data_IF_202601669797
#
_entry.id   IF_202601669797
#
_cell.length_a   1.000
_cell.length_b   1.000
_cell.length_c   1.000
_cell.angle_alpha   90.00
_cell.angle_beta   90.00
_cell.angle_gamma   90.00
#
_symmetry.space_group_name_H-M   'P 1'
#
loop_
_entity.id
_entity.type
_entity.pdbx_description
1 polymer ?
#
# COMPACT_ATOMS: atom_id res chain seq x y z
N UNK A 1 20.07 -20.74 -61.57
CA UNK A 1 19.76 -19.99 -61.58
C UNK A 1 18.40 -19.72 -60.49
N UNK A 2 19.50 -19.44 -59.29
CA UNK A 2 19.13 -17.93 -58.59
C UNK A 2 17.63 -17.72 -57.57
N UNK A 3 17.79 -17.67 -56.69
CA UNK A 3 17.16 -17.23 -55.39
C UNK A 3 16.85 -15.72 -55.67
N UNK A 4 15.73 -15.35 -55.31
CA UNK A 4 16.23 -13.62 -54.51
C UNK A 4 14.94 -13.53 -53.71
N UNK A 5 15.39 -13.44 -52.23
CA UNK A 5 14.64 -13.63 -51.06
C UNK A 5 14.17 -11.84 -51.14
N UNK A 6 13.28 -11.48 -50.73
CA UNK A 6 12.70 -10.09 -50.61
C UNK A 6 12.96 -10.22 -49.18
N UNK A 7 13.95 -9.12 -48.52
CA UNK A 7 14.01 -8.59 -47.56
C UNK A 7 12.92 -7.65 -47.54
N UNK A 8 12.13 -7.19 -46.41
CA UNK A 8 11.35 -6.48 -45.52
C UNK A 8 12.04 -5.60 -44.95
N UNK A 9 12.69 -4.06 -45.56
CA UNK A 9 13.32 -3.37 -44.13
C UNK A 9 12.98 -2.98 -43.04
N UNK A 10 13.57 -2.72 -42.14
CA UNK A 10 12.19 -1.77 -40.75
C UNK A 10 12.22 -0.37 -41.00
N UNK A 11 10.95 -0.15 -40.61
CA UNK A 11 10.48 1.01 -40.99
C UNK A 11 11.21 2.10 -39.54
N UNK A 12 11.96 2.96 -39.75
CA UNK A 12 12.08 3.72 -38.45
C UNK A 12 11.31 4.48 -38.36
N UNK A 13 10.50 4.48 -36.99
CA UNK A 13 9.53 5.64 -36.86
C UNK A 13 10.41 7.14 -36.44
N UNK A 14 10.56 7.95 -36.76
CA UNK A 14 11.06 9.34 -36.19
C UNK A 14 9.69 10.44 -35.73
N UNK A 15 9.33 10.29 -34.71
CA UNK A 15 8.56 10.98 -34.25
C UNK A 15 9.30 12.11 -33.80
N UNK A 16 9.01 13.57 -34.67
CA UNK A 16 9.45 14.79 -34.03
C UNK A 16 8.10 15.04 -34.36
N UNK A 17 8.20 15.86 -32.96
CA UNK A 17 6.79 17.09 -32.92
C UNK A 17 7.19 17.93 -32.21
N UNK A 18 7.37 19.40 -32.77
CA UNK A 18 7.81 20.61 -31.92
C UNK A 18 6.62 21.23 -31.38
N UNK A 19 5.92 21.72 -30.37
CA UNK A 19 5.25 23.05 -29.25
C UNK A 19 4.45 23.66 -29.90
N UNK A 20 3.49 23.94 -29.20
CA UNK A 20 3.49 25.36 -28.47
C UNK A 20 2.96 25.26 -27.31
N UNK A 21 3.05 25.43 -25.94
CA UNK A 21 3.98 26.76 -25.21
C UNK A 21 3.61 27.10 -23.84
N UNK A 22 4.76 26.63 -23.17
CA UNK A 22 4.91 27.43 -22.19
C UNK A 22 6.47 27.13 -21.79
N UNK A 23 7.10 27.53 -21.80
CA UNK A 23 8.80 27.74 -21.37
C UNK A 23 9.34 27.03 -19.96
N UNK A 24 8.96 26.03 -20.23
CA UNK A 24 10.01 24.74 -19.04
C UNK A 24 11.01 24.82 -19.82
N UNK A 25 12.45 24.56 -19.86
CA UNK A 25 13.57 24.08 -20.66
C UNK A 25 13.55 23.23 -21.53
N UNK A 26 13.88 22.85 -22.61
CA UNK A 26 14.38 21.72 -23.54
C UNK A 26 14.08 20.50 -22.83
N UNK A 27 12.93 19.89 -22.89
CA UNK A 27 12.74 18.36 -22.57
C UNK A 27 13.76 17.38 -23.48
N UNK A 28 14.44 16.73 -22.42
CA UNK A 28 15.80 16.10 -22.87
C UNK A 28 15.19 14.72 -23.72
N UNK A 29 13.83 14.66 -23.64
CA UNK A 29 13.74 13.03 -24.50
C UNK A 29 14.09 11.47 -23.47
N UNK A 30 15.46 11.52 -23.34
CA UNK A 30 15.94 10.47 -22.45
C UNK A 30 16.76 11.08 -21.48
N UNK A 31 16.63 11.23 -20.41
CA UNK A 31 17.68 11.29 -19.04
C UNK A 31 18.23 10.08 -18.73
N UNK A 32 18.07 8.89 -18.81
CA UNK A 32 18.89 7.90 -18.45
C UNK A 32 18.53 6.80 -19.28
N UNK A 33 19.18 5.76 -19.52
CA UNK A 33 18.51 4.57 -19.95
C UNK A 33 19.18 3.29 -18.72
N UNK A 34 18.14 2.11 -18.39
CA UNK A 34 18.54 1.35 -17.75
C UNK A 34 18.58 0.12 -18.09
N UNK A 35 19.76 -0.62 -18.42
CA UNK A 35 19.64 -1.58 -19.07
C UNK A 35 19.26 -1.34 -20.44
N UNK A 36 17.99 -1.71 -21.56
CA UNK A 36 16.98 -1.48 -22.50
C UNK A 36 15.73 -0.41 -22.16
N UNK A 37 15.91 0.20 -21.18
CA UNK A 37 14.73 0.81 -21.34
C UNK A 37 15.17 2.13 -20.89
N UNK A 38 14.33 3.38 -21.75
CA UNK A 38 14.24 4.73 -21.23
C UNK A 38 13.56 4.63 -20.72
N UNK A 39 15.03 6.30 -19.72
CA UNK A 39 13.79 6.89 -18.70
C UNK A 39 13.68 8.77 -19.18
N UNK A 40 12.73 8.86 -19.67
CA UNK A 40 12.62 10.41 -20.17
C UNK A 40 12.27 10.98 -18.86
N UNK A 41 12.76 12.29 -18.95
CA UNK A 41 12.56 13.50 -17.76
C UNK A 41 11.65 13.60 -17.19
N UNK A 42 10.10 13.15 -17.65
CA UNK A 42 9.16 13.24 -16.64
C UNK A 42 9.13 12.00 -15.79
N UNK A 43 9.81 11.05 -15.96
CA UNK A 43 9.85 9.69 -15.56
C UNK A 43 10.21 9.83 -13.82
N UNK A 44 11.84 10.14 -15.10
CA UNK A 44 12.97 10.80 -13.65
C UNK A 44 12.23 12.02 -12.71
N UNK A 45 11.85 13.41 -13.02
CA UNK A 45 10.97 13.62 -12.15
C UNK A 45 10.28 13.18 -11.22
N UNK A 46 9.44 13.06 -11.81
CA UNK A 46 8.53 11.96 -11.07
C UNK A 46 8.79 10.87 -9.99
N UNK A 47 9.96 10.40 -10.00
CA UNK A 47 10.55 9.63 -8.93
C UNK A 47 11.40 10.49 -8.03
N UNK A 48 11.62 11.48 -8.68
CA UNK A 48 12.90 12.49 -7.85
C UNK A 48 11.80 13.21 -6.42
N UNK A 49 10.65 13.58 -7.08
CA UNK A 49 9.70 13.97 -5.95
C UNK A 49 9.51 12.84 -5.24
N UNK A 50 9.11 11.81 -5.79
CA UNK A 50 8.91 10.44 -4.81
C UNK A 50 9.85 10.57 -3.73
N UNK A 51 11.50 10.32 -4.23
CA UNK A 51 12.63 10.55 -3.36
C UNK A 51 12.55 11.60 -2.50
N UNK A 52 12.35 12.93 -2.61
CA UNK A 52 12.46 14.43 -1.88
C UNK A 52 11.36 14.08 -0.55
N UNK A 53 10.13 13.43 -1.15
CA UNK A 53 9.18 12.86 0.12
C UNK A 53 9.63 12.05 1.12
N UNK A 54 10.41 10.95 0.55
CA UNK A 54 10.99 9.98 1.59
C UNK A 54 12.00 10.39 2.09
N UNK A 55 12.45 11.13 1.34
CA UNK A 55 13.93 12.08 2.44
C UNK A 55 13.53 12.68 3.38
N UNK A 56 11.98 13.44 2.94
CA UNK A 56 11.49 14.60 4.53
C UNK A 56 11.11 13.27 5.42
N UNK A 57 10.55 12.54 5.48
CA UNK A 57 9.95 10.99 6.22
C UNK A 57 11.26 10.61 7.08
N UNK A 58 12.43 10.88 6.60
CA UNK A 58 13.43 10.04 7.12
C UNK A 58 14.69 10.79 7.87
N UNK A 59 14.45 12.15 7.76
CA UNK A 59 15.36 13.24 8.94
C UNK A 59 14.61 13.16 10.00
N UNK A 60 16.04 13.44 11.24
CA UNK A 60 15.43 13.29 12.28
C UNK A 60 14.40 14.53 13.41
N UNK A 61 15.07 15.66 12.27
CA UNK A 61 14.21 16.57 12.66
C UNK A 61 13.35 17.48 11.81
N UNK A 62 11.68 17.36 11.26
CA UNK A 62 10.84 17.80 10.71
C UNK A 62 10.73 19.00 10.70
N UNK A 63 11.32 20.17 11.31
CA UNK A 63 11.43 21.54 11.71
C UNK A 63 12.40 21.63 10.64
N UNK A 64 13.68 21.63 10.68
CA UNK A 64 14.81 21.41 10.37
C UNK A 64 14.88 21.59 8.19
N UNK A 65 15.65 22.46 7.84
CA UNK A 65 15.93 22.20 6.52
C UNK A 65 16.23 21.18 6.08
N UNK A 66 15.75 20.45 5.12
CA UNK A 66 16.19 19.50 4.77
C UNK A 66 17.62 18.93 4.10
N UNK A 67 17.92 19.97 3.09
CA UNK A 67 19.67 20.31 2.82
C UNK A 67 20.33 20.30 3.92
N UNK A 68 20.04 20.65 5.09
CA UNK A 68 20.67 21.00 6.61
C UNK A 68 20.95 20.10 6.92
N UNK A 69 20.76 18.88 6.58
CA UNK A 69 20.35 17.64 6.86
C UNK A 69 20.86 16.34 6.72
N UNK A 70 21.58 14.92 7.12
CA UNK A 70 21.96 13.78 6.57
C UNK A 70 20.18 13.28 6.82
N UNK A 71 20.74 11.89 5.83
CA UNK A 71 19.05 11.02 5.84
C UNK A 71 20.40 9.34 5.78
N UNK A 72 20.37 9.09 7.21
CA UNK A 72 21.51 8.20 7.53
C UNK A 72 22.74 8.93 7.29
N UNK A 73 23.59 7.93 6.40
CA UNK A 73 25.23 8.69 6.07
C UNK A 73 25.31 9.80 5.35
N UNK A 74 24.32 9.62 4.26
CA UNK A 74 24.42 10.69 3.41
C UNK A 74 23.79 12.01 3.44
N UNK A 75 24.21 12.87 2.80
CA UNK A 75 23.51 14.28 2.57
C UNK A 75 22.09 13.92 2.09
N UNK A 76 21.29 14.39 2.09
CA UNK A 76 19.93 14.40 1.69
C UNK A 76 19.92 14.73 0.15
N UNK A 77 20.78 15.52 -0.45
CA UNK A 77 20.58 15.18 -2.11
C UNK A 77 21.27 14.34 -2.38
N UNK A 78 22.61 13.40 -1.97
CA UNK A 78 23.24 12.47 -2.23
C UNK A 78 21.96 11.29 -2.25
N UNK A 79 21.08 11.15 -0.74
CA UNK A 79 19.94 10.57 -0.83
C UNK A 79 18.62 10.43 -1.63
N UNK A 80 18.50 11.50 -2.11
CA UNK A 80 17.20 12.13 -3.08
C UNK A 80 17.61 11.64 -4.42
N UNK A 81 19.10 11.52 -4.92
CA UNK A 81 19.77 11.51 -6.31
C UNK A 81 19.72 9.84 -6.52
N UNK A 82 20.10 9.03 -5.12
CA UNK A 82 20.06 7.68 -5.25
C UNK A 82 19.22 6.90 -4.89
N UNK A 83 18.04 7.17 -4.33
CA UNK A 83 16.61 6.71 -4.40
C UNK A 83 15.84 7.16 -5.61
N UNK A 84 16.14 8.52 -6.76
CA UNK A 84 15.71 8.66 -7.98
C UNK A 84 16.08 7.32 -8.83
N UNK A 85 17.41 7.20 -8.50
CA UNK A 85 18.28 6.07 -9.57
C UNK A 85 17.40 4.67 -9.53
N UNK A 86 17.15 4.42 -8.10
CA UNK A 86 16.79 3.13 -7.55
C UNK A 86 15.25 2.91 -8.01
N UNK A 87 14.57 3.97 -7.87
CA UNK A 87 12.78 4.10 -8.70
C UNK A 87 13.01 3.84 -9.89
N UNK A 88 13.83 4.22 -10.91
CA UNK A 88 14.16 4.08 -12.11
C UNK A 88 14.47 3.03 -12.56
N UNK A 89 15.28 2.35 -11.91
CA UNK A 89 15.69 1.38 -11.64
C UNK A 89 14.59 0.06 -12.14
N UNK A 90 13.87 -0.08 -10.64
CA UNK A 90 12.41 -0.75 -10.12
C UNK A 90 11.15 -0.45 -11.39
N UNK A 91 11.43 0.77 -11.94
CA UNK A 91 10.61 0.77 -12.98
C UNK A 91 10.97 0.38 -14.38
N UNK A 92 12.53 0.14 -14.86
CA UNK A 92 12.89 -0.42 -15.57
C UNK A 92 13.08 -2.03 -15.73
N UNK A 93 12.95 -2.40 -14.13
CA UNK A 93 13.27 -3.84 -14.36
C UNK A 93 11.79 -4.72 -14.38
N UNK A 94 10.73 -3.71 -13.83
CA UNK A 94 9.24 -4.34 -13.76
C UNK A 94 8.97 -4.23 -15.80
N UNK A 95 9.11 -3.49 -16.11
CA UNK A 95 9.12 -3.09 -17.92
C UNK A 95 9.94 -4.70 -19.05
N UNK A 96 11.11 -5.14 -18.09
CA UNK A 96 11.61 -5.86 -18.99
C UNK A 96 11.10 -6.90 -18.19
N UNK A 97 11.12 -7.56 -16.80
CA UNK A 97 10.40 -8.66 -16.54
C UNK A 97 8.76 -9.23 -17.30
N UNK A 98 8.41 -7.94 -17.46
CA UNK A 98 6.52 -8.06 -17.75
C UNK A 98 7.28 -8.40 -19.33
N UNK A 99 7.86 -7.85 -20.14
CA UNK A 99 8.32 -8.40 -21.74
C UNK A 99 9.13 -9.53 -21.10
N UNK A 100 9.42 -9.94 -20.59
CA UNK A 100 10.57 -11.26 -20.76
C UNK A 100 9.69 -12.77 -20.63
N UNK A 101 8.64 -12.28 -19.80
CA UNK A 101 7.60 -12.81 -19.45
C UNK A 101 6.36 -13.13 -20.88
N UNK A 102 6.44 -12.08 -21.81
CA UNK A 102 5.53 -12.04 -22.67
C UNK A 102 3.80 -11.50 -22.83
N UNK A 103 3.88 -11.09 -21.40
CA UNK A 103 2.92 -9.89 -20.73
C UNK A 103 2.57 -8.96 -21.63
N UNK A 104 1.10 -8.56 -21.99
CA UNK A 104 0.82 -7.38 -22.23
C UNK A 104 -0.33 -6.93 -21.78
N UNK A 105 -0.79 -6.07 -21.45
CA UNK A 105 -1.99 -5.23 -21.36
C UNK A 105 -2.93 -5.27 -22.04
N UNK A 106 -4.20 -5.64 -21.51
CA UNK A 106 -5.36 -6.09 -22.17
C UNK A 106 -5.74 -4.63 -22.39
N UNK A 107 -6.73 -4.75 -23.00
CA UNK A 107 -7.94 -2.76 -23.11
C UNK A 107 -8.27 -3.44 -22.04
N UNK A 108 -8.82 -3.97 -21.19
CA UNK A 108 -9.85 -3.90 -19.54
C UNK A 108 -8.15 -3.19 -18.77
N UNK A 109 -7.04 -3.53 -19.16
CA UNK A 109 -6.33 -2.76 -18.01
C UNK A 109 -5.82 -1.61 -18.62
N UNK A 110 -5.70 -1.24 -19.71
CA UNK A 110 -6.07 0.14 -20.53
C UNK A 110 -7.20 1.31 -20.14
N UNK A 111 -8.11 0.13 -20.01
CA UNK A 111 -9.15 1.53 -19.39
C UNK A 111 -9.16 1.37 -17.87
N UNK A 112 -8.80 0.51 -17.04
CA UNK A 112 -8.56 0.80 -15.97
C UNK A 112 -7.30 1.74 -15.67
N UNK A 113 -6.25 1.85 -16.11
CA UNK A 113 -5.28 2.92 -16.21
C UNK A 113 -5.97 4.11 -16.58
N UNK A 114 -6.75 4.30 -17.48
CA UNK A 114 -7.53 5.55 -18.02
C UNK A 114 -7.86 6.21 -16.82
N UNK A 115 -9.00 5.16 -16.48
CA UNK A 115 -10.16 5.31 -15.10
C UNK A 115 -9.37 5.90 -14.19
N UNK A 116 -7.86 5.66 -13.66
CA UNK A 116 -7.24 5.58 -12.69
C UNK A 116 -6.64 6.87 -12.61
N UNK A 117 -6.43 7.49 -14.10
CA UNK A 117 -5.58 8.61 -14.12
C UNK A 117 -5.96 9.82 -14.26
N UNK A 118 -7.79 9.66 -14.54
CA UNK A 118 -8.83 10.58 -14.69
C UNK A 118 -9.58 10.77 -13.01
N UNK A 119 -9.29 10.14 -12.48
CA UNK A 119 -9.51 9.61 -10.61
C UNK A 119 -8.72 10.63 -10.15
N UNK A 120 -7.49 9.84 -10.41
CA UNK A 120 -6.10 10.84 -9.30
C UNK A 120 -5.35 11.34 -9.63
N UNK A 121 -5.39 12.33 -11.05
CA UNK A 121 -4.65 13.61 -11.51
C UNK A 121 -4.97 14.05 -11.13
N UNK A 122 -5.93 14.82 -11.23
CA UNK A 122 -6.54 16.18 -10.94
C UNK A 122 -6.46 16.19 -9.08
N UNK A 123 -5.80 15.29 -8.39
CA UNK A 123 -5.79 15.64 -7.15
C UNK A 123 -4.29 16.36 -6.44
N UNK A 124 -3.12 15.96 -7.96
CA UNK A 124 -1.51 16.06 -7.75
C UNK A 124 -1.47 16.66 -8.73
N UNK A 125 -1.97 17.29 -9.58
CA UNK A 125 -1.65 18.19 -10.95
C UNK A 125 -1.34 19.27 -10.70
N UNK A 126 -1.36 20.27 -9.92
CA UNK A 126 -1.08 21.54 -9.86
C UNK A 126 0.70 21.08 -9.59
N UNK A 127 0.95 20.40 -8.08
CA UNK A 127 1.91 19.90 -7.52
C UNK A 127 3.30 19.20 -8.73
N UNK A 128 2.41 18.32 -9.40
CA UNK A 128 3.08 17.83 -10.23
C UNK A 128 3.93 18.33 -11.66
N UNK A 129 2.68 19.17 -12.31
CA UNK A 129 3.23 20.05 -13.29
C UNK A 129 4.49 21.29 -13.22
N UNK A 130 3.93 21.60 -12.08
CA UNK A 130 5.27 22.53 -11.16
C UNK A 130 6.28 21.85 -11.38
N UNK A 131 6.42 20.47 -11.07
CA UNK A 131 7.77 19.83 -10.91
C UNK A 131 8.28 18.58 -12.16
N UNK A 132 7.32 19.70 -13.36
CA UNK A 132 7.61 18.92 -14.88
C UNK A 132 7.15 17.53 -15.16
N UNK A 133 6.50 17.18 -14.08
CA UNK A 133 5.88 16.06 -14.32
C UNK A 133 4.06 15.92 -15.49
N UNK A 134 3.86 15.52 -16.56
CA UNK A 134 2.71 15.39 -17.08
C UNK A 134 1.73 14.49 -16.68
N UNK A 135 0.56 14.54 -17.44
CA UNK A 135 -0.31 13.72 -16.91
C UNK A 135 0.46 12.13 -17.86
N UNK A 136 0.74 12.36 -18.82
CA UNK A 136 1.13 11.78 -19.70
C UNK A 136 2.38 10.69 -19.08
N UNK A 137 2.77 10.93 -18.42
CA UNK A 137 4.20 10.28 -17.65
C UNK A 137 3.32 9.90 -16.30
N UNK A 138 2.14 10.34 -15.88
CA UNK A 138 1.69 10.27 -14.80
C UNK A 138 1.42 8.59 -15.14
N UNK A 139 0.61 8.68 -16.48
CA UNK A 139 0.08 7.32 -16.97
C UNK A 139 1.19 6.24 -17.41
N UNK A 140 2.11 6.44 -17.65
CA UNK A 140 3.35 5.36 -17.73
C UNK A 140 3.28 5.06 -16.31
N UNK A 141 3.43 5.89 -15.21
CA UNK A 141 3.72 5.20 -13.89
C UNK A 141 2.81 4.30 -13.40
N UNK A 142 1.44 4.72 -13.75
CA UNK A 142 0.22 4.14 -13.39
C UNK A 142 0.37 2.40 -14.20
N UNK A 143 0.93 2.78 -15.70
CA UNK A 143 0.96 1.53 -16.47
C UNK A 143 1.66 0.73 -16.05
N UNK A 144 3.34 1.08 -15.22
CA UNK A 144 4.18 0.48 -15.02
C UNK A 144 3.84 -0.18 -13.17
N UNK A 145 2.66 0.24 -12.72
CA UNK A 145 2.45 -0.36 -11.39
C UNK A 145 0.99 -1.46 -11.82
N UNK A 146 0.17 -1.10 -12.57
CA UNK A 146 -0.28 -2.51 -13.08
C UNK A 146 0.11 -3.58 -13.80
N UNK A 147 1.64 -3.39 -14.92
CA UNK A 147 1.91 -4.34 -15.21
C UNK A 147 2.95 -5.22 -13.90
N UNK A 148 3.51 -4.42 -12.64
CA UNK A 148 3.89 -5.17 -11.96
C UNK A 148 2.60 -6.16 -10.74
N UNK A 149 1.57 -5.25 -11.54
CA UNK A 149 0.30 -6.59 -10.40
C UNK A 149 0.08 -7.92 -11.18
N UNK A 150 0.35 -7.14 -13.00
CA UNK A 150 0.10 -8.51 -13.61
C UNK A 150 1.34 -9.69 -13.88
N UNK A 151 2.50 -8.93 -13.61
CA UNK A 151 3.51 -10.05 -13.19
C UNK A 151 3.37 -10.39 -11.91
N UNK A 152 3.14 -10.42 -10.83
CA UNK A 152 3.19 -10.39 -9.51
C UNK A 152 1.71 -11.80 -9.44
N UNK A 153 0.51 -11.51 -10.50
CA UNK A 153 -0.46 -12.51 -10.78
C UNK A 153 0.37 -13.77 -11.62
N UNK A 154 0.51 -13.27 -12.85
CA UNK A 154 0.94 -14.11 -13.49
C UNK A 154 1.99 -15.28 -12.53
N UNK A 155 2.85 -14.13 -11.75
CA UNK A 155 3.51 -15.77 -10.88
C UNK A 155 2.55 -16.64 -9.67
N UNK A 156 1.70 -15.77 -9.09
CA UNK A 156 1.31 -16.68 -7.58
C UNK A 156 -0.01 -16.38 -7.84
N UNK A 157 -0.65 -15.74 -8.72
CA UNK A 157 -2.61 -15.94 -8.59
C UNK A 157 -2.69 -17.29 -9.62
N UNK A 158 -3.76 -17.48 -9.68
CA UNK A 158 -4.22 -18.63 -10.21
C UNK A 158 -3.86 -18.94 -11.47
N UNK A 159 -3.35 -20.14 -11.70
CA UNK A 159 -3.15 -20.31 -12.67
C UNK A 159 -0.83 -20.17 -13.25
N UNK A 160 -1.03 -19.28 -12.42
CA UNK A 160 0.72 -18.77 -12.63
C UNK A 160 1.24 -19.44 -12.17
N UNK A 161 2.69 -19.44 -12.89
CA UNK A 161 4.31 -20.31 -12.78
C UNK A 161 4.18 -21.00 -11.37
N UNK A 162 4.21 -19.93 -10.43
CA UNK A 162 4.16 -20.90 -9.16
C UNK A 162 3.03 -20.15 -8.26
N UNK A 163 1.67 -20.45 -8.45
CA UNK A 163 0.66 -19.99 -8.45
C UNK A 163 0.25 -21.18 -7.10
N UNK A 164 -0.23 -20.15 -5.86
CA UNK A 164 -0.64 -20.75 -4.61
C UNK A 164 -1.73 -21.23 -4.63
N UNK A 165 -2.10 -22.70 -3.95
CA UNK A 165 -3.25 -22.83 -3.71
C UNK A 165 -3.78 -22.56 -3.27
N UNK A 166 -4.97 -22.66 -2.72
CA UNK A 166 -6.17 -22.55 -1.66
C UNK A 166 -5.56 -22.95 -0.30
N UNK A 167 -5.16 -24.53 -0.29
CA UNK A 167 -4.84 -24.89 0.99
C UNK A 167 -3.75 -24.32 1.21
N UNK A 168 -2.12 -24.04 0.76
CA UNK A 168 -0.98 -23.15 1.15
C UNK A 168 -1.53 -21.95 1.66
N UNK A 169 -2.45 -20.82 1.39
CA UNK A 169 -2.91 -19.87 1.20
C UNK A 169 -3.30 -20.08 2.33
N UNK A 170 -4.39 -20.93 2.86
CA UNK A 170 -5.24 -20.83 3.80
C UNK A 170 -4.11 -21.40 5.47
N UNK A 171 -3.32 -22.29 5.06
CA UNK A 171 -2.11 -22.86 6.11
C UNK A 171 -1.64 -21.65 6.17
N UNK A 172 -0.75 -20.81 5.88
CA UNK A 172 -0.20 -19.37 5.89
C UNK A 172 -1.14 -18.50 6.43
N UNK A 173 -2.49 -18.70 5.91
CA UNK A 173 -3.56 -17.76 6.82
C UNK A 173 -3.20 -17.87 8.30
N UNK A 174 -3.56 -19.26 8.65
CA UNK A 174 -3.78 -20.08 10.26
C UNK A 174 -2.13 -20.02 10.88
N UNK A 175 -1.33 -19.73 10.48
CA UNK A 175 0.20 -19.26 10.65
C UNK A 175 0.37 -18.00 11.22
N UNK A 176 0.16 -17.15 10.08
CA UNK A 176 0.24 -16.11 10.09
C UNK A 176 -1.04 -14.98 10.70
N UNK A 177 -2.00 -15.45 11.12
CA UNK A 177 -3.47 -14.50 11.33
C UNK A 177 -4.31 -15.14 12.21
N UNK A 178 -4.97 -14.03 13.20
CA UNK A 178 -6.12 -14.74 13.74
C UNK A 178 -7.26 -14.04 12.90
N UNK A 179 -8.46 -14.56 13.11
CA UNK A 179 -10.08 -13.86 12.43
C UNK A 179 -10.70 -13.72 13.90
N UNK A 180 -11.30 -12.46 14.35
CA UNK A 180 -11.90 -12.10 15.63
C UNK A 180 -13.14 -11.78 14.79
N UNK A 181 -14.16 -11.56 15.32
CA UNK A 181 -15.61 -10.95 15.69
C UNK A 181 -15.57 -10.12 17.07
N UNK A 182 -15.37 -8.47 16.65
CA UNK A 182 -15.26 -7.60 18.21
C UNK A 182 -16.48 -6.84 18.18
N UNK A 183 -16.76 -5.83 19.15
CA UNK A 183 -17.33 -5.08 19.57
C UNK A 183 -16.89 -3.75 20.42
N UNK A 184 -16.82 -2.43 20.03
CA UNK A 184 -15.71 -0.97 20.58
C UNK A 184 -16.50 -0.55 21.72
N UNK A 185 -16.35 -0.40 22.55
CA UNK A 185 -17.23 0.80 23.96
C UNK A 185 -16.44 1.73 24.13
N UNK A 186 -16.78 2.68 23.46
CA UNK A 186 -15.89 4.50 23.66
C UNK A 186 -15.75 4.47 24.99
N UNK A 187 -14.62 5.06 24.74
CA UNK A 187 -14.02 5.56 26.47
C UNK A 187 -13.96 7.44 26.29
N UNK A 188 -14.46 7.71 25.58
CA UNK A 188 -14.70 8.93 24.67
C UNK A 188 -16.13 9.61 24.74
N UNK A 189 -16.69 10.56 25.16
CA UNK A 189 -18.29 11.07 25.53
C UNK A 189 -18.26 11.74 23.73
N UNK A 190 -19.71 11.70 24.19
CA UNK A 190 -20.20 12.54 22.10
C UNK A 190 -19.63 14.16 21.86
N UNK A 191 -18.88 14.54 22.82
CA UNK A 191 -18.62 15.62 22.27
C UNK A 191 -16.65 15.31 22.57
N UNK A 192 -16.14 13.94 22.34
CA UNK A 192 -14.73 13.76 22.12
C UNK A 192 -13.96 13.77 23.19
N UNK A 193 -14.76 14.59 24.20
CA UNK A 193 -14.41 14.28 25.57
C UNK A 193 -13.71 12.96 26.69
N UNK A 194 -12.43 12.95 27.38
CA UNK A 194 -12.36 11.91 28.00
C UNK A 194 -13.43 11.26 29.31
N UNK A 195 -13.93 10.14 29.14
CA UNK A 195 -15.00 9.42 29.89
C UNK A 195 -14.41 9.90 30.94
N UNK A 196 -15.17 9.79 32.99
CA UNK A 196 -14.01 9.80 33.80
C UNK A 196 -13.94 8.40 33.69
N UNK A 197 -12.81 8.11 34.83
CA UNK A 197 -12.43 6.57 35.46
C UNK A 197 -13.70 5.95 36.06
N UNK A 198 -14.19 6.58 36.81
CA UNK A 198 -15.19 5.79 37.44
C UNK A 198 -16.34 5.37 35.90
N UNK A 199 -17.30 6.02 35.12
CA UNK A 199 -17.68 5.66 34.39
C UNK A 199 -16.95 4.86 33.13
N UNK A 200 -15.55 4.75 33.14
CA UNK A 200 -14.88 3.88 32.47
C UNK A 200 -14.65 2.40 33.25
N UNK A 201 -14.67 2.59 34.71
CA UNK A 201 -14.63 1.00 35.64
C UNK A 201 -15.96 0.69 35.27
N UNK A 202 -17.06 1.12 35.38
CA UNK A 202 -18.53 1.35 35.15
C UNK A 202 -18.48 0.33 33.82
N UNK A 203 -17.90 0.72 32.84
CA UNK A 203 -18.08 0.05 31.05
C UNK A 203 -17.70 -0.94 31.18
N UNK A 204 -16.31 -1.15 31.78
CA UNK A 204 -15.29 -1.96 31.71
C UNK A 204 -16.05 -3.44 32.85
N UNK A 205 -16.90 -2.96 33.52
CA UNK A 205 -17.34 -4.48 34.60
C UNK A 205 -18.79 -5.04 33.29
N UNK A 206 -19.14 -3.66 32.73
CA UNK A 206 -20.35 -4.70 31.70
C UNK A 206 -19.30 -5.37 30.96
N UNK A 207 -18.29 -4.79 30.24
CA UNK A 207 -17.43 -5.70 29.61
C UNK A 207 -17.12 -7.22 30.11
N UNK A 208 -16.44 -7.10 30.94
CA UNK A 208 -16.17 -8.57 31.95
C UNK A 208 -17.14 -9.41 32.06
N UNK A 209 -18.69 -8.94 32.42
CA UNK A 209 -19.86 -9.39 32.23
C UNK A 209 -20.20 -10.13 30.82
N UNK A 210 -19.77 -9.03 30.28
CA UNK A 210 -20.95 -9.46 28.65
C UNK A 210 -19.71 -10.86 28.28
N UNK A 211 -18.28 -10.72 28.46
CA UNK A 211 -17.49 -12.07 28.43
C UNK A 211 -18.00 -12.93 28.97
N UNK A 212 -18.29 -13.04 30.14
CA UNK A 212 -18.66 -14.29 31.19
C UNK A 212 -20.08 -14.75 30.33
N UNK A 213 -20.75 -13.95 30.14
CA UNK A 213 -22.25 -14.31 29.47
C UNK A 213 -21.97 -15.27 27.91
N UNK A 214 -20.72 -14.93 27.30
CA UNK A 214 -20.65 -14.68 25.98
C UNK A 214 -19.84 -16.23 26.08
N UNK A 215 -19.18 -16.61 26.78
CA UNK A 215 -18.44 -17.82 27.12
C UNK A 215 -19.24 -18.68 28.04
N UNK A 216 -20.38 -18.43 28.42
CA UNK A 216 -21.54 -19.18 29.09
C UNK A 216 -22.82 -19.68 27.77
N UNK A 217 -21.97 -19.03 26.81
CA UNK A 217 -23.05 -19.60 25.56
C UNK A 217 -24.15 -18.70 25.13
N UNK A 218 -24.27 -17.55 25.69
CA UNK A 218 -24.76 -16.66 25.20
C UNK A 218 -24.70 -16.38 24.07
N UNK A 219 -25.58 -15.45 22.88
CA UNK A 219 -24.61 -14.96 21.50
C UNK A 219 -24.41 -13.69 21.64
N UNK A 220 -23.36 -13.61 20.85
CA UNK A 220 -22.80 -12.56 20.74
C UNK A 220 -23.39 -11.23 20.30
N UNK A 221 -24.19 -11.31 19.11
CA UNK A 221 -24.83 -10.09 18.93
C UNK A 221 -25.82 -9.59 20.16
N UNK A 222 -26.65 -10.43 20.89
CA UNK A 222 -27.35 -9.97 21.65
C UNK A 222 -26.48 -9.58 23.37
N UNK A 223 -25.14 -10.33 23.09
CA UNK A 223 -24.02 -9.69 24.53
C UNK A 223 -23.77 -7.73 23.76
N UNK A 224 -23.21 -7.98 22.81
CA UNK A 224 -22.92 -7.03 22.69
C UNK A 224 -24.27 -5.57 22.62
N UNK A 225 -25.46 -6.10 22.16
CA UNK A 225 -26.52 -5.19 22.37
C UNK A 225 -26.42 -4.56 23.86
N UNK A 226 -26.41 -5.88 24.47
CA UNK A 226 -27.03 -5.28 26.20
C UNK A 226 -26.42 -4.53 26.79
N UNK A 227 -24.54 -4.93 26.12
CA UNK A 227 -23.48 -4.19 26.93
C UNK A 227 -22.87 -2.63 26.46
N UNK A 228 -23.64 -2.52 24.97
CA UNK A 228 -23.50 -1.38 24.80
C UNK A 228 -25.18 -0.54 25.08
N UNK A 229 -25.93 -1.18 25.20
CA UNK A 229 -27.12 -0.53 25.95
C UNK A 229 -26.91 0.38 27.19
N UNK A 230 -26.22 -0.47 28.19
CA UNK A 230 -25.41 0.20 29.09
C UNK A 230 -24.36 0.52 29.22
N UNK A 231 -23.51 1.12 28.17
CA UNK A 231 -22.46 1.54 28.15
C UNK A 231 -22.62 3.17 26.99
N UNK A 232 -23.50 2.79 26.33
CA UNK A 232 -23.57 4.35 25.50
C UNK A 232 -24.31 5.40 25.77
N UNK A 233 -24.98 5.13 27.29
CA UNK A 233 -25.44 6.46 27.76
C UNK A 233 -24.70 6.85 28.79
N UNK A 234 -23.53 6.10 29.24
CA UNK A 234 -22.66 6.72 30.14
C UNK A 234 -21.39 7.72 29.40
N UNK A 235 -20.96 7.60 28.27
CA UNK A 235 -20.86 8.25 27.61
C UNK A 235 -21.54 9.74 26.70
N UNK A 236 -23.13 9.75 26.91
CA UNK A 236 -24.36 10.74 26.79
C UNK A 236 -24.15 10.20 25.34
N UNK A 237 -24.07 8.97 24.48
CA UNK A 237 -24.34 8.78 23.50
C UNK A 237 -25.80 8.28 23.15
N UNK A 238 -26.74 8.06 22.21
CA UNK A 238 -28.01 7.33 22.18
C UNK A 238 -28.00 6.01 21.78
N UNK A 239 -28.80 4.88 22.31
CA UNK A 239 -28.82 3.68 22.24
C UNK A 239 -30.39 3.66 20.51
N UNK A 240 -29.55 3.39 19.31
CA UNK A 240 -30.21 2.67 18.12
C UNK A 240 -30.66 1.80 18.65
N UNK A 241 -31.66 1.39 17.99
CA UNK A 241 -32.96 0.46 18.00
C UNK A 241 -32.21 -0.51 17.00
N UNK A 242 -31.77 -2.23 16.51
CA UNK A 242 -31.35 -2.89 16.26
C UNK A 242 -29.90 -2.62 15.32
N UNK A 243 -29.08 -1.93 16.31
CA UNK A 243 -28.27 -1.78 15.55
C UNK A 243 -26.71 -2.66 15.87
N UNK A 244 -26.30 -3.11 14.91
CA UNK A 244 -25.30 -3.93 15.03
C UNK A 244 -23.95 -3.70 15.12
N UNK A 245 -23.28 -3.68 16.20
CA UNK A 245 -22.20 -3.39 17.20
C UNK A 245 -21.22 -3.83 16.16
N UNK A 246 -21.10 -5.49 15.93
CA UNK A 246 -20.02 -6.49 15.90
C UNK A 246 -19.70 -6.15 14.24
N UNK A 247 -18.41 -5.88 14.41
CA UNK A 247 -16.97 -5.94 13.58
C UNK A 247 -16.41 -7.51 13.23
N UNK A 248 -16.08 -7.72 11.97
CA UNK A 248 -14.93 -8.81 12.10
C UNK A 248 -13.69 -8.38 10.83
N UNK A 249 -12.73 -9.09 11.55
CA UNK A 249 -11.16 -8.93 10.72
C UNK A 249 -10.58 -9.82 10.83
N UNK A 250 -8.95 -10.00 10.50
CA UNK A 250 -7.89 -10.53 10.13
C UNK A 250 -6.76 -9.42 11.01
N UNK A 251 -6.35 -10.42 12.11
CA UNK A 251 -5.41 -9.68 13.05
C UNK A 251 -3.89 -10.53 12.27
N UNK A 252 -2.89 -9.69 11.79
CA UNK A 252 -1.71 -9.84 11.91
C UNK A 252 -0.88 -10.64 12.86
N UNK A 253 -0.29 -11.64 13.55
CA UNK A 253 0.34 -11.91 14.40
C UNK A 253 1.90 -11.04 14.41
N UNK A 254 2.24 -10.11 13.62
CA UNK A 254 3.33 -9.15 13.04
C UNK A 254 3.07 -8.37 13.63
N UNK A 255 4.43 -7.56 14.39
CA UNK A 255 4.20 -6.32 15.34
C UNK A 255 4.30 -5.33 13.79
N UNK A 256 4.79 -5.61 12.89
CA UNK A 256 4.58 -4.37 11.77
C UNK A 256 3.57 -4.56 10.71
N UNK A 257 2.71 -5.84 10.83
CA UNK A 257 1.42 -6.45 9.79
C UNK A 257 0.13 -6.05 10.54
N UNK A 258 0.23 -5.34 11.87
CA UNK A 258 -1.31 -5.35 12.63
C UNK A 258 -1.55 -3.63 13.24
N UNK A 259 -2.73 -2.94 12.90
CA UNK A 259 -2.84 -1.80 13.06
C UNK A 259 -3.21 -1.89 15.05
N UNK A 260 -3.64 -2.80 15.63
CA UNK A 260 -4.02 -2.80 16.70
C UNK A 260 -2.84 -2.71 17.97
N UNK A 261 -3.01 -2.48 18.95
CA UNK A 261 -2.00 -2.79 20.00
C UNK A 261 -1.47 -3.55 20.20
N UNK A 262 0.03 -3.75 20.48
CA UNK A 262 0.65 -5.66 20.83
C UNK A 262 -0.34 -6.18 21.81
N UNK A 263 -0.14 -5.32 22.86
CA UNK A 263 -0.88 -6.13 24.48
C UNK A 263 -2.36 -6.35 23.72
N UNK A 264 -3.08 -5.70 23.11
CA UNK A 264 -4.10 -6.75 22.31
C UNK A 264 -4.25 -7.74 21.89
N UNK A 265 -3.25 -7.77 20.60
CA UNK A 265 -2.80 -8.65 19.56
C UNK A 265 -2.82 -10.18 20.82
N UNK A 266 -1.42 -9.63 21.44
CA UNK A 266 -1.13 -10.43 23.14
C UNK A 266 -2.49 -10.84 23.43
N UNK A 267 -3.86 -10.76 23.69
CA UNK A 267 -5.00 -10.87 24.33
C UNK A 267 -5.78 -11.68 23.72
N UNK A 268 -5.84 -11.51 22.26
CA UNK A 268 -6.54 -12.29 21.49
C UNK A 268 -5.82 -13.35 21.27
N UNK A 269 -4.75 -13.67 21.09
CA UNK A 269 -3.43 -14.97 20.91
C UNK A 269 -3.81 -15.63 21.84
N UNK A 270 -4.25 -15.01 22.76
CA UNK A 270 -3.93 -15.57 24.42
C UNK A 270 -5.49 -16.84 24.46
N UNK A 271 -6.57 -15.88 23.90
CA UNK A 271 -8.04 -16.29 23.63
C UNK A 271 -8.10 -17.77 22.77
N UNK A 272 -8.83 -19.17 23.71
CA UNK A 272 -9.03 -19.95 22.81
C UNK A 272 -9.87 -19.97 21.63
N UNK A 273 -9.88 -20.20 20.60
CA UNK A 273 -10.70 -20.40 19.47
C UNK A 273 -12.22 -20.50 19.65
N UNK A 274 -13.05 -20.12 19.56
CA UNK A 274 -14.42 -20.10 20.07
C UNK A 274 -14.57 -19.26 21.24
N UNK A 275 -13.42 -18.66 22.05
CA UNK A 275 -13.83 -17.96 23.10
C UNK A 275 -13.94 -16.89 22.85
N UNK A 276 -14.20 -15.85 24.15
CA UNK A 276 -14.34 -14.80 23.96
C UNK A 276 -13.45 -14.28 24.84
N UNK A 277 -13.31 -12.44 24.47
CA UNK A 277 -12.09 -11.90 25.66
C UNK A 277 -12.26 -10.41 25.58
N UNK A 278 -11.64 -9.39 26.79
CA UNK A 278 -12.03 -8.09 26.34
C UNK A 278 -10.47 -7.72 26.04
N UNK A 279 -9.96 -6.56 25.96
CA UNK A 279 -8.78 -5.52 26.01
C UNK A 279 -9.54 -4.13 26.37
N UNK A 280 -9.06 -3.56 27.02
CA UNK A 280 -8.72 -1.98 27.77
C UNK A 280 -7.60 -1.16 26.83
N UNK A 281 -8.12 -0.49 25.62
CA UNK A 281 -7.13 -0.02 24.75
C UNK A 281 -6.78 1.82 25.80
N UNK A 282 -6.60 2.81 24.84
CA UNK A 282 -6.50 4.32 25.43
C UNK A 282 -8.08 4.89 24.90
N UNK A 283 -8.53 4.82 23.50
CA UNK A 283 -9.46 5.24 23.52
C UNK A 283 -10.78 4.27 23.50
N UNK A 284 -11.19 2.92 23.41
CA UNK A 284 -11.62 1.60 23.41
C UNK A 284 -11.39 1.02 24.51
N UNK A 285 -12.84 0.21 25.12
CA UNK A 285 -12.66 -1.07 25.46
C UNK A 285 -13.55 -2.19 24.48
N UNK A 286 -12.58 -2.78 24.38
CA UNK A 286 -13.19 -3.85 22.87
C UNK A 286 -13.32 -5.16 23.83
N UNK A 287 -14.54 -5.64 23.24
CA UNK A 287 -15.04 -7.14 23.68
C UNK A 287 -14.88 -7.60 22.50
N UNK A 288 -14.40 -8.91 22.33
CA UNK A 288 -14.08 -10.12 20.76
C UNK A 288 -14.07 -11.33 20.99
N UNK A 289 -14.20 -12.14 20.03
CA UNK A 289 -14.40 -13.14 19.93
C UNK A 289 -13.50 -14.01 18.94
N UNK A 290 -12.00 -14.76 18.79
CA UNK A 290 -11.44 -15.68 18.42
C UNK A 290 -12.47 -16.47 17.54
N UNK A 291 -12.35 -16.84 16.67
CA UNK A 291 -13.00 -17.55 15.63
C UNK A 291 -12.10 -18.07 14.33
N UNK A 292 -12.53 -19.30 14.25
CA UNK A 292 -11.66 -20.13 13.06
C UNK A 292 -11.33 -19.68 12.11
N UNK A 293 -10.21 -18.73 11.21
CA UNK A 293 -9.75 -18.51 10.29
C UNK A 293 -10.60 -18.49 8.87
N UNK A 294 -11.52 -19.52 8.62
CA UNK A 294 -11.97 -20.07 7.35
C UNK A 294 -13.72 -19.91 8.38
N UNK A 295 -13.94 -20.05 9.02
CA UNK A 295 -15.35 -19.67 9.98
C UNK A 295 -16.35 -19.13 8.71
N UNK A 296 -16.00 -18.13 7.86
CA UNK A 296 -16.47 -17.17 7.03
C UNK A 296 -16.05 -17.54 5.92
N UNK A 297 -16.42 -18.23 4.60
CA UNK A 297 -16.01 -18.81 3.67
C UNK A 297 -16.13 -17.15 2.72
N UNK A 298 -17.17 -16.58 2.66
CA UNK A 298 -17.64 -15.28 2.12
C UNK A 298 -16.17 -14.01 2.30
N UNK A 299 -16.14 -14.35 3.68
CA UNK A 299 -15.11 -13.13 3.88
C UNK A 299 -14.20 -13.45 3.56
N UNK A 300 -13.42 -14.91 4.13
CA UNK A 300 -12.41 -15.12 3.99
C UNK A 300 -11.60 -15.20 2.20
N UNK A 301 -12.70 -15.32 1.09
CA UNK A 301 -12.57 -14.93 -0.31
C UNK A 301 -12.28 -13.71 -0.88
N UNK A 302 -12.86 -12.60 -0.09
CA UNK A 302 -12.83 -11.51 -0.16
C UNK A 302 -11.52 -11.01 0.36
N UNK A 303 -10.61 -11.37 1.45
CA UNK A 303 -9.37 -11.17 1.97
C UNK A 303 -8.59 -12.15 1.35
N UNK A 304 -8.53 -13.45 0.34
CA UNK A 304 -7.43 -13.78 -0.55
C UNK A 304 -6.25 -13.09 -1.30
N UNK A 305 -6.87 -12.02 -1.87
CA UNK A 305 -6.36 -11.53 -2.69
C UNK A 305 -4.99 -10.37 -1.98
N UNK A 306 -5.37 -10.35 -0.49
CA UNK A 306 -4.74 -9.40 0.12
C UNK A 306 -3.65 -10.59 1.01
N UNK A 307 -4.20 -11.50 1.68
CA UNK A 307 -3.58 -12.36 1.98
C UNK A 307 -2.48 -13.23 1.13
N UNK A 308 -2.97 -13.74 -0.01
CA UNK A 308 -1.82 -13.89 -1.30
C UNK A 308 -0.70 -12.76 -1.48
N UNK A 309 -1.40 -11.24 -1.56
CA UNK A 309 0.02 -10.27 -1.52
C UNK A 309 1.03 -10.42 -0.49
N UNK A 310 0.15 -10.54 0.83
CA UNK A 310 0.82 -10.12 2.23
C UNK A 310 1.98 -11.40 2.51
N UNK A 311 1.69 -12.68 1.51
CA UNK A 311 1.99 -14.39 1.70
C UNK A 311 3.46 -14.37 0.58
N UNK A 312 3.58 -13.10 -0.66
CA UNK A 312 4.31 -13.33 -1.53
C UNK A 312 5.09 -11.99 -2.64
N UNK A 313 4.66 -10.81 -1.75
CA UNK A 313 5.55 -9.56 -1.69
C UNK A 313 6.65 -9.54 -1.51
N UNK A 314 7.41 -10.55 -0.21
CA UNK A 314 9.09 -10.46 0.00
C UNK A 314 9.34 -11.13 -1.06
N UNK A 315 8.69 -12.35 -1.46
CA UNK A 315 9.30 -13.11 -3.01
C UNK A 315 9.18 -12.40 -4.17
N UNK A 316 8.60 -11.28 -4.74
CA UNK A 316 8.32 -10.85 -5.57
C UNK A 316 8.97 -9.62 -5.31
N UNK A 317 9.26 -9.01 -4.24
CA UNK A 317 10.31 -7.78 -4.27
C UNK A 317 12.21 -8.34 -4.60
N UNK A 318 11.88 -9.33 -4.17
CA UNK A 318 13.64 -10.26 -4.17
C UNK A 318 13.63 -9.84 -5.26
N UNK A 319 12.76 -10.71 -6.46
CA UNK A 319 12.52 -11.28 -8.00
C UNK A 319 12.77 -9.38 -8.76
N UNK A 320 12.17 -8.33 -8.57
CA UNK A 320 12.32 -6.97 -8.79
C UNK A 320 13.79 -6.61 -8.65
N UNK A 321 14.41 -6.62 -7.12
CA UNK A 321 15.65 -6.36 -6.97
C UNK A 321 16.19 -6.91 -7.93
N UNK A 322 16.91 -8.24 -7.36
CA UNK A 322 17.63 -9.34 -8.47
C UNK A 322 17.55 -8.49 -9.67
N UNK A 323 16.61 -8.41 -10.60
CA UNK A 323 16.11 -8.01 -11.82
C UNK A 323 17.16 -6.24 -11.40
N UNK A 324 16.79 -5.59 -10.88
CA UNK A 324 17.22 -4.17 -10.82
C UNK A 324 18.59 -4.28 -11.07
N UNK A 325 19.52 -5.06 -9.81
CA UNK A 325 20.84 -5.14 -9.47
C UNK A 325 21.85 -5.60 -10.55
N UNK A 326 21.00 -6.64 -11.67
CA UNK A 326 21.44 -6.91 -13.08
C UNK A 326 21.90 -5.61 -14.17
N UNK A 327 20.65 -4.33 -13.91
CA UNK A 327 20.57 -3.72 -14.50
C UNK A 327 21.58 -2.60 -15.04
N UNK A 328 22.27 -2.53 -15.47
CA UNK A 328 23.21 -0.67 -15.78
C UNK A 328 22.43 0.46 -15.69
N UNK A 329 22.77 1.50 -14.83
CA UNK A 329 21.86 2.73 -15.06
C UNK A 329 22.77 3.58 -15.36
N UNK A 330 23.03 4.48 -16.24
CA UNK A 330 23.66 5.34 -16.72
C UNK A 330 22.43 6.48 -16.64
N UNK A 331 22.98 7.15 -16.43
CA UNK A 331 22.50 8.63 -16.43
C UNK A 331 23.05 9.93 -17.26
N UNK A 332 22.41 10.82 -17.63
CA UNK A 332 23.57 12.08 -18.34
C UNK A 332 23.23 12.82 -17.41
N UNK A 333 24.75 13.00 -17.66
CA UNK A 333 25.61 14.21 -16.60
C UNK A 333 25.07 15.43 -16.68
N UNK A 334 24.27 15.86 -17.55
CA UNK A 334 23.74 17.33 -18.25
C UNK A 334 22.04 16.88 -17.16
N UNK A 335 21.57 15.67 -17.45
CA UNK A 335 20.37 15.42 -16.50
C UNK A 335 20.74 15.69 -14.51
N UNK A 336 21.81 15.31 -14.67
CA UNK A 336 22.50 15.67 -13.08
C UNK A 336 22.52 17.16 -12.85
N UNK A 337 23.30 17.93 -13.61
CA UNK A 337 23.48 18.84 -13.28
C UNK A 337 22.35 20.05 -13.86
N UNK A 338 21.00 19.75 -14.35
CA UNK A 338 19.61 20.28 -14.42
C UNK A 338 18.66 20.03 -13.72
N UNK A 339 18.60 18.82 -13.11
CA UNK A 339 17.67 18.19 -12.27
C UNK A 339 18.17 18.23 -10.88
N UNK A 340 18.96 19.06 -10.33
CA UNK A 340 19.02 18.91 -8.86
C UNK A 340 18.01 19.05 -8.01
N UNK A 341 18.05 18.14 -6.70
CA UNK A 341 16.70 17.93 -5.79
C UNK A 341 16.65 18.75 -5.00
N UNK A 342 17.26 20.64 -4.86
CA UNK A 342 16.91 21.37 -4.63
C UNK A 342 16.22 22.59 -5.17
N UNK A 343 15.67 21.72 -6.47
CA UNK A 343 15.03 22.59 -7.40
C UNK A 343 13.74 21.75 -7.45
N UNK A 344 13.10 20.45 -6.99
CA UNK A 344 11.43 20.09 -6.32
C UNK A 344 11.34 21.33 -5.71
N UNK A 345 9.61 21.22 -6.09
CA UNK A 345 9.09 22.39 -5.75
C UNK A 345 8.24 21.38 -4.46
N UNK A 346 8.19 21.15 -3.62
CA UNK A 346 7.30 20.53 -2.48
C UNK A 346 6.60 21.02 -1.53
N UNK A 347 5.33 21.25 -1.59
CA UNK A 347 4.42 21.85 -0.80
C UNK A 347 3.55 20.84 0.40
N UNK A 348 4.04 21.40 1.78
CA UNK A 348 3.57 20.67 2.68
C UNK A 348 2.42 20.82 2.79
#
# INVERSE_FOLDING_TARGET
>A
MSIKKKLLAPLALVLSLVMAGCTFGTHFGTVATVGDVKITDGIYLYYQYTAYGEALSAVEDSEKSLFKQKVGDQTASEYIVDRTKTHCASYAAVEQLFAEKGLELTDSDRDYVDAAVAQNWPSGQKVMEKNGVSEATYKLIVENAVKSTKLFNALYGEGGEKAVTDEELLTYTRENYMRIRYFEIPKLDSNSASISKDGVNQMLGYAQQGVTDANGGKDFAQVASDVMAQCLPVGGYTVSEGADYIGATYVSYSEDGTNFPLAYVKAMKDTAVGSYGYYEGAQYIYVFQRVEVDSDPEAYASYKTSLLAAMKQPEYETLVQEKQDSLEVKISEEALKKYTPKKVKYEK
#
